data_IF_903038575645
#
_entry.id   IF_903038575645
#
_cell.length_a   1.000
_cell.length_b   1.000
_cell.length_c   1.000
_cell.angle_alpha   90.00
_cell.angle_beta   90.00
_cell.angle_gamma   90.00
#
_symmetry.space_group_name_H-M   'P 1'
#
loop_
_entity.id
_entity.type
_entity.pdbx_description
1 polymer ?
#
# COMPACT_ATOMS: atom_id res chain seq x y z
N UNK A 1 -35.58 7.47 25.03
CA UNK A 1 -35.06 6.91 24.05
C UNK A 1 -33.51 6.92 23.56
N UNK A 2 -33.03 5.95 24.32
CA UNK A 2 -31.19 6.25 24.53
C UNK A 2 -30.73 7.05 23.19
N UNK A 3 -30.20 7.81 22.66
CA UNK A 3 -29.68 8.73 21.94
C UNK A 3 -28.52 8.08 20.79
N UNK A 4 -29.35 7.64 19.22
CA UNK A 4 -28.45 6.72 18.60
C UNK A 4 -27.52 7.91 18.12
N UNK A 5 -25.97 7.58 18.26
CA UNK A 5 -24.91 8.59 17.72
C UNK A 5 -24.87 7.89 15.93
N UNK A 6 -24.36 8.91 15.37
CA UNK A 6 -23.71 8.46 13.73
C UNK A 6 -22.73 8.53 14.02
N UNK A 7 -21.60 7.13 14.03
CA UNK A 7 -20.41 7.31 14.00
C UNK A 7 -19.95 6.42 12.43
N UNK A 8 -18.88 7.88 12.27
CA UNK A 8 -18.35 8.14 10.76
C UNK A 8 -16.78 7.35 11.00
N UNK A 9 -16.49 6.26 10.51
CA UNK A 9 -14.99 5.70 10.17
C UNK A 9 -14.61 5.76 8.94
N UNK A 10 -13.58 7.23 8.99
CA UNK A 10 -12.42 7.20 7.62
C UNK A 10 -10.98 5.98 7.65
N UNK A 11 -11.54 4.98 6.25
CA UNK A 11 -10.47 3.70 6.47
C UNK A 11 -11.41 2.44 6.58
N UNK A 12 -11.78 2.03 5.29
CA UNK A 12 -12.11 0.43 5.26
C UNK A 12 -10.77 -0.24 5.93
N UNK A 13 -10.00 -0.18 6.19
CA UNK A 13 -8.86 -0.99 6.44
C UNK A 13 -9.33 -2.14 7.61
N UNK A 14 -8.52 -2.98 8.02
CA UNK A 14 -8.34 -3.87 9.52
C UNK A 14 -8.73 -3.00 10.29
N UNK A 15 -8.53 -2.09 10.89
CA UNK A 15 -8.57 -0.82 11.98
C UNK A 15 -9.77 -1.03 11.80
N UNK A 16 -10.33 0.46 10.74
CA UNK A 16 -12.19 0.78 10.83
C UNK A 16 -12.87 -0.38 10.80
N UNK A 17 -12.31 -1.55 9.52
CA UNK A 17 -13.41 -2.62 9.95
C UNK A 17 -13.69 -3.34 11.40
N UNK A 18 -12.65 -3.91 12.42
CA UNK A 18 -12.60 -4.68 13.32
C UNK A 18 -13.22 -3.61 14.23
N UNK A 19 -13.05 -2.10 14.31
CA UNK A 19 -13.63 -1.24 15.63
C UNK A 19 -15.18 -1.05 14.62
N UNK A 20 -15.49 -0.83 13.48
CA UNK A 20 -16.75 -1.47 13.16
C UNK A 20 -17.65 -2.35 13.82
N UNK A 21 -17.35 -3.62 13.78
CA UNK A 21 -17.83 -4.76 14.08
C UNK A 21 -17.86 -4.80 15.50
N UNK A 22 -16.94 -4.18 16.28
CA UNK A 22 -16.98 -4.09 17.41
C UNK A 22 -17.88 -3.26 18.35
N UNK A 23 -18.12 -2.14 17.75
CA UNK A 23 -19.12 -1.07 17.88
C UNK A 23 -20.66 -1.97 17.74
N UNK A 24 -20.95 -2.18 16.68
CA UNK A 24 -22.19 -3.06 16.16
C UNK A 24 -22.51 -4.05 17.17
N UNK A 25 -21.51 -4.87 17.49
CA UNK A 25 -21.64 -6.08 18.36
C UNK A 25 -22.36 -5.16 20.18
N UNK A 26 -21.70 -4.27 20.39
CA UNK A 26 -21.95 -3.37 21.79
C UNK A 26 -23.17 -2.44 21.32
N UNK A 27 -23.60 -1.84 20.70
CA UNK A 27 -24.52 -0.55 20.35
C UNK A 27 -25.58 -1.06 18.89
N UNK A 28 -26.43 -0.31 19.37
CA UNK A 28 -27.02 0.03 17.88
C UNK A 28 -26.99 1.36 17.06
N UNK A 29 -26.04 2.28 17.41
CA UNK A 29 -25.44 3.50 16.74
C UNK A 29 -25.34 3.08 15.51
N UNK A 30 -25.97 4.68 14.59
CA UNK A 30 -25.71 4.35 13.25
C UNK A 30 -24.22 4.32 12.87
N UNK A 31 -23.81 3.67 11.93
CA UNK A 31 -22.38 3.58 11.14
C UNK A 31 -22.08 3.54 9.98
N UNK A 32 -21.38 4.54 9.56
CA UNK A 32 -21.03 4.30 8.30
C UNK A 32 -19.21 4.37 8.40
N UNK A 33 -18.72 3.74 7.45
CA UNK A 33 -17.09 3.18 6.83
C UNK A 33 -16.98 4.09 5.31
N UNK A 34 -15.98 4.92 5.74
CA UNK A 34 -15.74 5.60 4.04
C UNK A 34 -14.40 5.54 3.69
N UNK A 35 -14.30 5.35 2.36
CA UNK A 35 -13.11 4.68 1.85
C UNK A 35 -13.06 5.62 0.57
N UNK A 36 -12.08 5.80 0.16
CA UNK A 36 -10.96 6.11 -1.28
C UNK A 36 -10.96 5.34 -1.90
N UNK A 37 -10.33 4.15 -1.52
CA UNK A 37 -9.83 3.21 -2.36
C UNK A 37 -10.56 2.20 -2.74
N UNK A 38 -11.26 1.49 -1.61
CA UNK A 38 -11.91 0.44 -2.66
C UNK A 38 -13.50 0.74 -1.88
N UNK A 39 -14.47 -0.28 -2.23
CA UNK A 39 -16.10 -0.52 -2.26
C UNK A 39 -16.06 -1.32 -0.58
N UNK A 40 -15.17 -2.48 -0.75
CA UNK A 40 -15.08 -3.56 0.01
C UNK A 40 -13.43 -3.41 1.11
N UNK A 41 -14.07 -3.62 2.24
CA UNK A 41 -13.06 -4.25 2.95
C UNK A 41 -12.14 -5.14 2.77
N UNK A 42 -10.67 -5.24 2.24
CA UNK A 42 -9.96 -6.41 1.23
C UNK A 42 -8.38 -6.74 2.47
N UNK A 43 -7.89 -8.32 2.42
CA UNK A 43 -6.40 -8.25 3.36
C UNK A 43 -4.97 -7.97 2.55
N UNK A 44 -4.77 -6.29 2.54
CA UNK A 44 -3.76 -5.91 1.91
C UNK A 44 -2.18 -6.48 1.63
N UNK A 45 -2.44 -7.37 2.40
CA UNK A 45 -1.33 -8.12 2.66
C UNK A 45 -1.51 -9.20 1.27
N UNK A 46 -2.14 -9.83 0.93
CA UNK A 46 -2.73 -10.20 0.02
C UNK A 46 -2.65 -10.01 -1.12
N UNK A 47 -2.16 -8.76 -1.27
CA UNK A 47 -1.90 -8.04 -2.79
C UNK A 47 -0.87 -8.90 -3.22
N UNK A 48 0.27 -8.90 -3.01
CA UNK A 48 1.47 -10.13 -3.26
C UNK A 48 1.14 -11.10 -3.97
N UNK A 49 0.08 -11.87 -3.30
CA UNK A 49 -0.22 -13.43 -3.86
C UNK A 49 -1.06 -12.84 -5.04
N UNK A 50 -1.79 -11.90 -5.22
CA UNK A 50 -2.12 -11.77 -6.60
C UNK A 50 -1.71 -11.59 -7.86
N UNK A 51 -0.57 -10.39 -7.40
CA UNK A 51 0.05 -10.41 -8.44
C UNK A 51 0.85 -11.63 -8.78
N UNK A 52 1.39 -12.29 -8.03
CA UNK A 52 1.86 -13.67 -8.19
C UNK A 52 1.20 -15.02 -8.86
N UNK A 53 -0.28 -14.14 -9.19
CA UNK A 53 -0.91 -15.28 -9.42
C UNK A 53 -1.90 -16.54 -8.65
N UNK A 54 -1.21 -16.48 -7.18
CA UNK A 54 -2.33 -17.39 -6.68
C UNK A 54 -3.52 -17.30 -6.02
N UNK A 55 -4.04 -15.94 -6.22
CA UNK A 55 -5.57 -15.68 -6.27
C UNK A 55 -5.98 -14.84 -7.27
N UNK A 56 -7.37 -14.52 -7.26
CA UNK A 56 -7.73 -13.29 -7.68
C UNK A 56 -8.07 -11.84 -6.54
N UNK A 57 -8.20 -10.85 -7.58
CA UNK A 57 -8.16 -10.29 -5.99
C UNK A 57 -9.83 -9.89 -5.18
N UNK A 58 -10.75 -10.42 -5.68
CA UNK A 58 -12.12 -10.86 -5.18
C UNK A 58 -11.45 -12.16 -4.07
N UNK A 59 -10.71 -12.58 -4.23
CA UNK A 59 -10.44 -13.74 -2.92
C UNK A 59 -9.75 -12.95 -1.91
N UNK A 60 -9.18 -11.88 -1.93
CA UNK A 60 -8.86 -10.83 -0.85
C UNK A 60 -10.01 -10.51 0.37
N UNK A 61 -11.13 -10.16 -0.40
CA UNK A 61 -12.18 -9.82 0.56
C UNK A 61 -12.87 -10.72 1.43
N UNK A 62 -12.38 -10.62 2.82
CA UNK A 62 -13.13 -11.84 4.22
C UNK A 62 -14.45 -11.79 4.20
N UNK A 63 -15.24 -10.56 3.37
CA UNK A 63 -16.72 -10.40 3.95
C UNK A 63 -17.23 -10.13 2.70
N UNK A 64 -18.49 -11.38 2.54
CA UNK A 64 -19.11 -11.17 1.59
C UNK A 64 -20.35 -10.07 1.66
N UNK A 65 -20.55 -9.78 0.19
CA UNK A 65 -21.26 -8.46 -0.05
C UNK A 65 -22.37 -7.96 0.83
N UNK A 66 -23.40 -8.71 0.98
CA UNK A 66 -24.08 -8.98 1.75
C UNK A 66 -24.20 -8.63 3.53
N UNK A 67 -23.02 -9.03 3.70
CA UNK A 67 -22.33 -8.78 5.28
C UNK A 67 -23.04 -7.30 6.14
N UNK A 68 -22.21 -6.44 5.16
CA UNK A 68 -22.80 -5.40 5.73
C UNK A 68 -24.15 -4.70 5.63
N UNK A 69 -24.86 -5.21 4.81
CA UNK A 69 -26.18 -4.56 4.81
C UNK A 69 -26.64 -5.62 5.99
N UNK A 70 -26.18 -6.79 6.40
CA UNK A 70 -26.94 -7.65 7.41
C UNK A 70 -26.67 -7.06 8.57
N UNK A 71 -25.05 -6.16 8.82
CA UNK A 71 -24.78 -5.99 9.80
C UNK A 71 -25.38 -4.37 10.30
N UNK A 72 -26.23 -3.70 9.48
CA UNK A 72 -26.52 -2.32 9.52
C UNK A 72 -25.39 -1.41 9.52
N UNK A 73 -24.15 -1.77 9.03
CA UNK A 73 -22.81 -1.03 8.12
C UNK A 73 -23.03 -0.16 7.05
N UNK A 74 -22.99 0.94 6.81
CA UNK A 74 -23.24 1.13 5.91
C UNK A 74 -21.49 1.57 5.44
N UNK A 75 -21.46 1.46 4.12
CA UNK A 75 -20.28 1.65 3.10
C UNK A 75 -20.18 2.96 2.35
N UNK A 76 -19.59 3.63 2.72
CA UNK A 76 -19.42 5.10 1.41
C UNK A 76 -18.30 5.50 0.91
N UNK A 77 -17.94 4.58 -0.66
CA UNK A 77 -16.91 5.20 -1.27
C UNK A 77 -16.93 6.78 -1.61
N UNK A 78 -15.94 7.42 -1.61
CA UNK A 78 -15.12 8.65 -1.75
C UNK A 78 -14.06 9.22 -1.06
N UNK A 79 -13.09 10.49 -1.40
CA UNK A 79 -12.09 11.06 -0.91
C UNK A 79 -12.60 12.02 0.13
N UNK A 80 -12.04 11.79 1.40
CA UNK A 80 -12.50 12.95 2.40
C UNK A 80 -11.63 14.42 2.24
N UNK A 81 -11.99 15.26 1.98
CA UNK A 81 -11.03 16.60 1.42
C UNK A 81 -10.81 17.23 2.68
N UNK A 82 -11.65 17.32 3.31
CA UNK A 82 -11.69 18.41 4.58
C UNK A 82 -12.57 17.89 6.07
N UNK A 83 -12.25 18.08 7.18
CA UNK A 83 -13.00 17.58 8.33
C UNK A 83 -13.43 19.16 8.88
N UNK A 84 -14.52 19.44 8.80
CA UNK A 84 -15.10 20.60 9.90
C UNK A 84 -15.56 19.84 10.93
N UNK A 85 -14.52 20.60 11.78
CA UNK A 85 -14.75 20.08 13.76
C UNK A 85 -16.05 20.44 14.12
N UNK A 86 -16.05 22.36 13.97
CA UNK A 86 -17.12 22.74 14.27
C UNK A 86 -18.28 22.60 14.14
N UNK A 87 -18.74 21.95 12.97
CA UNK A 87 -20.32 21.60 12.12
C UNK A 87 -20.23 20.10 12.65
N UNK A 88 -19.20 18.93 12.42
CA UNK A 88 -18.93 17.90 12.73
C UNK A 88 -19.54 17.41 11.21
N UNK A 89 -18.90 17.47 10.08
CA UNK A 89 -19.11 17.26 8.71
C UNK A 89 -17.59 16.52 8.15
N UNK A 90 -17.86 16.11 7.31
CA UNK A 90 -16.78 15.47 6.34
C UNK A 90 -17.14 16.30 4.79
N UNK A 91 -16.49 16.76 4.11
CA UNK A 91 -16.35 17.21 3.04
C UNK A 91 -15.44 16.48 1.97
N UNK A 92 -16.58 16.01 0.84
CA UNK A 92 -15.73 14.97 0.03
C UNK A 92 -15.27 16.04 -1.13
N UNK A 93 -14.11 15.05 -1.89
CA UNK A 93 -13.79 16.07 -3.26
C UNK A 93 -14.96 16.03 -4.55
N UNK A 94 -15.94 15.79 -3.77
CA UNK A 94 -17.34 16.15 -4.83
C UNK A 94 -18.12 17.10 -4.36
N UNK A 95 -17.81 17.49 -3.29
CA UNK A 95 -18.80 18.51 -2.46
C UNK A 95 -19.54 17.75 -1.78
N UNK A 96 -19.51 16.34 -1.62
CA UNK A 96 -21.00 15.91 -0.77
C UNK A 96 -20.56 16.27 0.32
N UNK A 97 -21.67 16.11 1.38
CA UNK A 97 -21.51 16.38 3.09
C UNK A 97 -22.19 15.17 3.74
N UNK A 98 -21.28 14.65 4.58
CA UNK A 98 -21.60 13.85 5.89
C UNK A 98 -21.65 14.54 7.54
N UNK A 99 -22.41 14.23 7.94
CA UNK A 99 -22.60 14.63 9.04
C UNK A 99 -22.47 13.63 10.02
N UNK A 100 -21.51 14.00 11.24
CA UNK A 100 -21.44 12.67 12.16
C UNK A 100 -21.54 13.11 13.42
N UNK A 101 -21.83 12.47 14.86
CA UNK A 101 -21.66 12.39 16.34
C UNK A 101 -20.38 12.06 16.78
N UNK A 102 -20.07 11.23 16.52
CA UNK A 102 -18.47 10.86 16.21
C UNK A 102 -17.61 10.56 15.01
N UNK A 103 -16.15 10.67 15.08
CA UNK A 103 -15.47 10.36 13.71
C UNK A 103 -13.94 9.82 14.63
N UNK A 104 -13.76 8.53 13.83
CA UNK A 104 -12.41 7.73 13.93
C UNK A 104 -11.81 8.07 12.62
N UNK A 105 -10.92 8.12 12.59
CA UNK A 105 -9.61 7.97 12.04
C UNK A 105 -8.80 6.76 11.92
N UNK A 106 -8.99 6.09 10.71
CA UNK A 106 -8.13 4.93 10.50
C UNK A 106 -7.52 4.78 8.96
N UNK A 107 -7.22 5.71 8.51
CA UNK A 107 -6.91 6.18 7.50
C UNK A 107 -5.66 5.36 7.01
N UNK A 108 -4.45 4.78 7.94
CA UNK A 108 -3.90 3.96 7.39
C UNK A 108 -2.59 4.47 6.85
N UNK A 109 -1.88 3.90 5.97
CA UNK A 109 -0.20 4.65 5.46
C UNK A 109 -0.60 4.79 4.36
N UNK A 110 0.77 5.70 3.89
CA UNK A 110 0.89 5.75 2.59
C UNK A 110 2.49 6.03 1.92
N UNK A 111 3.08 5.21 0.71
CA UNK A 111 4.24 5.01 0.38
C UNK A 111 4.92 5.94 1.08
N UNK A 112 6.08 6.23 1.45
CA UNK A 112 6.90 7.30 1.63
C UNK A 112 7.89 7.93 0.83
N UNK A 113 7.87 8.94 0.14
CA UNK A 113 8.25 9.91 -0.68
C UNK A 113 9.91 10.66 -0.40
N UNK A 114 10.87 10.72 -0.42
CA UNK A 114 12.41 11.60 -0.24
C UNK A 114 12.40 12.53 -0.37
N UNK A 115 11.72 12.91 -1.89
CA UNK A 115 11.97 14.17 -2.51
C UNK A 115 13.43 13.66 -3.84
N UNK A 116 13.85 12.73 -4.21
CA UNK A 116 14.44 12.39 -5.22
C UNK A 116 14.16 13.17 -6.17
N UNK A 117 14.70 13.62 -7.27
CA UNK A 117 14.62 14.43 -8.68
C UNK A 117 14.34 13.19 -9.43
N UNK A 118 12.89 12.97 -9.79
CA UNK A 118 11.70 12.03 -11.19
C UNK A 118 11.51 10.80 -9.95
N UNK A 119 11.24 11.18 -9.01
CA UNK A 119 10.35 9.90 -7.96
C UNK A 119 8.72 10.02 -8.33
N UNK A 120 8.45 11.22 -9.21
CA UNK A 120 6.84 11.36 -9.39
C UNK A 120 6.75 10.50 -10.96
N UNK A 121 7.63 10.38 -11.45
CA UNK A 121 7.92 9.66 -13.05
C UNK A 121 7.06 8.63 -13.39
N UNK A 122 6.25 8.13 -13.97
CA UNK A 122 5.69 7.03 -14.97
C UNK A 122 6.62 6.08 -14.57
N UNK A 123 6.14 4.75 -14.10
CA UNK A 123 6.74 3.53 -13.51
C UNK A 123 7.41 3.42 -12.21
N UNK A 124 7.05 4.52 -11.68
CA UNK A 124 8.05 4.94 -10.04
C UNK A 124 6.74 5.27 -9.17
N UNK A 125 7.08 4.07 -8.79
CA UNK A 125 5.32 3.51 -7.42
C UNK A 125 6.25 3.16 -6.32
N UNK A 126 4.95 3.06 -5.16
CA UNK A 126 5.62 2.13 -4.21
C UNK A 126 4.18 0.77 -4.02
N UNK A 127 3.98 -0.05 -3.13
CA UNK A 127 2.87 -1.14 -3.14
C UNK A 127 2.32 -0.90 -1.78
N UNK A 128 1.70 -0.34 -1.73
CA UNK A 128 0.44 -0.16 -0.79
C UNK A 128 -0.73 -0.28 -1.10
N UNK A 129 -1.34 0.52 -1.79
CA UNK A 129 -2.88 0.24 -2.64
C UNK A 129 -3.47 -0.55 -3.23
N UNK A 130 -4.58 -0.91 -3.56
CA UNK A 130 -4.76 -1.39 -4.92
C UNK A 130 -4.48 -0.95 -6.09
N UNK A 131 -4.46 0.05 -6.17
CA UNK A 131 -3.94 1.06 -7.22
C UNK A 131 -2.56 0.79 -7.61
N UNK A 132 -2.07 0.72 -6.82
CA UNK A 132 -0.38 0.37 -6.94
C UNK A 132 0.12 -0.97 -7.31
N UNK A 133 -0.63 -2.05 -7.15
CA UNK A 133 -0.85 -3.46 -7.59
C UNK A 133 -1.30 -3.05 -9.26
N UNK A 134 -2.25 -2.19 -9.42
CA UNK A 134 -2.91 -2.09 -10.70
C UNK A 134 -1.61 -1.36 -11.73
N UNK A 135 -0.72 -0.52 -10.97
CA UNK A 135 0.19 -0.25 -11.77
C UNK A 135 1.25 -0.34 -11.72
N UNK A 136 1.62 -1.90 -10.78
CA UNK A 136 2.78 -2.86 -11.03
C UNK A 136 2.34 -3.84 -12.15
N UNK A 137 0.98 -4.26 -12.14
CA UNK A 137 0.67 -4.93 -13.10
C UNK A 137 0.54 -4.57 -14.45
N UNK A 138 0.76 -3.04 -14.64
CA UNK A 138 0.73 -2.30 -15.94
C UNK A 138 2.26 -2.55 -16.36
N UNK A 139 2.83 -1.87 -15.28
CA UNK A 139 4.36 -1.33 -15.87
C UNK A 139 5.47 -3.12 -15.55
N UNK A 140 4.77 -3.69 -15.12
CA UNK A 140 5.86 -4.82 -14.79
C UNK A 140 4.84 -6.39 -14.66
N UNK A 141 4.22 -6.61 -16.13
CA UNK A 141 3.53 -7.64 -15.96
C UNK A 141 4.61 -8.89 -16.50
N UNK A 142 5.28 -8.84 -17.02
CA UNK A 142 6.09 -9.89 -17.16
C UNK A 142 7.88 -9.34 -17.52
N UNK A 143 8.19 -10.14 -17.82
CA UNK A 143 10.46 -9.20 -18.10
C UNK A 143 10.28 -9.20 -19.75
N UNK A 144 8.92 -9.69 -19.86
CA UNK A 144 9.11 -8.87 -21.71
C UNK A 144 8.77 -7.31 -21.81
N UNK A 145 8.39 -7.07 -21.23
CA UNK A 145 7.69 -5.89 -20.80
C UNK A 145 8.70 -4.69 -19.77
N UNK A 146 8.97 -5.21 -18.75
CA UNK A 146 9.81 -5.17 -17.89
C UNK A 146 11.15 -5.88 -17.75
N UNK A 147 12.15 -5.07 -18.16
CA UNK A 147 13.35 -5.77 -18.48
C UNK A 147 14.38 -5.59 -17.37
N UNK A 148 14.21 -5.27 -16.23
CA UNK A 148 14.67 -4.86 -15.02
C UNK A 148 14.13 -3.69 -13.77
N UNK A 149 13.66 -4.46 -13.10
CA UNK A 149 12.96 -3.52 -11.73
C UNK A 149 14.29 -2.98 -10.75
N UNK A 150 13.88 -1.87 -10.69
CA UNK A 150 15.01 -1.36 -8.99
C UNK A 150 14.51 -0.77 -8.16
N UNK A 151 14.31 -1.59 -6.93
CA UNK A 151 13.89 -1.51 -5.60
C UNK A 151 15.01 -0.58 -4.74
N UNK A 152 14.10 0.30 -3.93
CA UNK A 152 14.97 1.28 -3.18
C UNK A 152 14.49 1.01 -1.44
N UNK A 153 15.26 0.19 -0.58
CA UNK A 153 14.82 0.36 0.46
C UNK A 153 14.69 -0.90 1.21
N UNK A 154 15.86 -1.60 2.10
CA UNK A 154 16.24 -2.84 2.63
C UNK A 154 15.07 -3.09 3.93
N UNK A 155 13.81 -2.32 3.64
CA UNK A 155 13.15 -3.76 4.58
C UNK A 155 11.97 -4.23 4.36
N UNK A 156 10.91 -5.16 4.79
CA UNK A 156 10.20 -6.03 4.62
C UNK A 156 9.69 -5.94 3.32
N UNK A 157 8.48 -4.30 3.38
CA UNK A 157 8.18 -4.05 1.86
C UNK A 157 9.02 -4.63 0.75
N UNK A 158 10.38 -4.11 0.66
CA UNK A 158 11.42 -4.29 -0.50
C UNK A 158 11.42 -5.65 -0.59
N UNK A 159 11.74 -6.69 0.12
CA UNK A 159 11.96 -8.17 -0.46
C UNK A 159 10.98 -9.01 -0.57
N UNK A 160 9.37 -8.56 0.02
CA UNK A 160 8.14 -9.10 -0.58
C UNK A 160 7.92 -8.64 -2.41
N UNK A 161 8.78 -7.31 -2.66
CA UNK A 161 8.23 -6.85 -3.60
C UNK A 161 9.40 -7.50 -4.33
N UNK A 162 10.76 -8.19 -4.24
CA UNK A 162 11.55 -8.61 -4.99
C UNK A 162 11.29 -9.90 -5.42
N UNK A 163 10.60 -10.77 -4.31
CA UNK A 163 9.65 -11.68 -4.80
C UNK A 163 8.55 -12.22 -5.75
N UNK A 164 8.15 -10.99 -5.74
CA UNK A 164 6.66 -10.83 -6.50
C UNK A 164 7.61 -10.56 -8.13
N UNK A 165 8.52 -9.67 -8.08
CA UNK A 165 9.04 -9.31 -9.46
C UNK A 165 9.68 -11.04 -9.97
N UNK A 166 10.31 -11.44 -9.17
CA UNK A 166 10.49 -12.52 -9.35
C UNK A 166 10.28 -13.50 -9.67
N UNK A 167 8.69 -13.71 -9.29
CA UNK A 167 8.44 -14.89 -9.66
C UNK A 167 7.64 -14.94 -11.10
N UNK A 168 7.89 -13.34 -11.88
CA UNK A 168 7.49 -13.48 -12.55
C UNK A 168 8.99 -12.87 -14.21
N UNK A 169 9.59 -13.91 -13.07
CA UNK A 169 11.32 -13.60 -14.14
C UNK A 169 11.93 -12.58 -14.45
N UNK A 170 11.29 -11.36 -13.66
CA UNK A 170 11.84 -10.11 -13.72
C UNK A 170 13.24 -9.76 -13.65
N UNK A 171 14.39 -9.46 -13.85
CA UNK A 171 15.44 -9.41 -12.69
C UNK A 171 15.64 -8.02 -11.80
N UNK A 172 15.30 -8.07 -10.80
CA UNK A 172 15.78 -6.97 -9.65
C UNK A 172 17.56 -6.76 -9.30
N UNK A 173 17.32 -5.22 -8.66
CA UNK A 173 18.30 -4.55 -8.15
C UNK A 173 18.06 -4.22 -7.10
N UNK A 174 18.43 -4.31 -6.33
CA UNK A 174 17.88 -3.96 -4.88
C UNK A 174 18.58 -3.29 -3.92
N UNK A 175 18.88 -1.71 -3.92
CA UNK A 175 19.55 -1.03 -3.35
C UNK A 175 19.04 -1.05 -1.66
N UNK A 176 20.30 -1.03 -1.12
CA UNK A 176 20.03 -1.04 0.52
C UNK A 176 20.95 0.12 0.90
N UNK A 177 20.67 1.44 1.54
CA UNK A 177 21.51 2.09 1.91
C UNK A 177 22.33 1.75 3.00
N UNK A 178 22.10 0.23 4.15
CA UNK A 178 22.50 0.07 4.91
C UNK A 178 23.63 -0.96 4.49
N UNK A 179 24.50 -1.34 5.45
CA UNK A 179 25.37 -2.05 5.28
C UNK A 179 24.92 -3.30 5.03
N UNK A 180 24.44 -3.75 5.92
CA UNK A 180 23.57 -5.01 5.24
C UNK A 180 21.78 -5.13 5.29
N UNK A 181 21.19 -5.97 4.44
CA UNK A 181 19.69 -5.69 5.03
C UNK A 181 19.22 -5.95 6.12
N UNK A 182 18.16 -4.93 6.43
CA UNK A 182 17.93 -5.14 7.72
C UNK A 182 18.23 -4.79 9.35
N UNK A 183 19.64 -4.76 9.08
CA UNK A 183 20.16 -4.74 10.34
C UNK A 183 19.97 -3.61 11.70
N UNK A 184 19.07 -2.41 11.20
CA UNK A 184 18.66 -2.05 12.25
C UNK A 184 17.71 -2.61 13.13
N UNK A 185 16.86 -3.31 12.53
CA UNK A 185 16.28 -4.92 13.02
C UNK A 185 16.97 -6.20 13.55
N UNK A 186 17.25 -6.72 12.98
CA UNK A 186 18.30 -8.15 12.49
C UNK A 186 19.44 -7.90 13.45
N UNK A 187 20.04 -9.26 13.97
CA UNK A 187 21.26 -9.31 14.50
C UNK A 187 22.34 -9.46 13.39
N UNK A 188 23.22 -8.74 13.73
CA UNK A 188 24.01 -9.23 12.36
C UNK A 188 24.50 -10.71 11.37
N UNK A 189 24.53 -11.45 12.47
CA UNK A 189 24.43 -12.82 11.49
C UNK A 189 23.27 -13.16 10.83
N UNK A 190 22.20 -13.01 11.13
CA UNK A 190 21.04 -13.18 10.38
C UNK A 190 20.65 -12.33 9.56
N UNK A 191 21.43 -10.76 9.68
CA UNK A 191 21.30 -9.74 8.46
C UNK A 191 22.10 -10.21 7.20
N UNK A 192 23.06 -11.15 7.03
CA UNK A 192 23.87 -11.34 6.75
C UNK A 192 23.71 -12.61 5.52
N UNK A 193 22.91 -13.95 6.47
CA UNK A 193 22.01 -14.85 6.31
C UNK A 193 21.54 -14.38 5.11
N UNK A 194 20.45 -13.41 5.55
CA UNK A 194 19.18 -12.99 4.83
C UNK A 194 19.67 -12.25 3.15
N UNK A 195 21.25 -11.46 3.87
CA UNK A 195 21.86 -10.97 2.59
C UNK A 195 22.03 -11.86 1.38
N UNK A 196 23.06 -13.34 2.00
CA UNK A 196 23.05 -14.76 1.18
C UNK A 196 22.40 -15.07 0.60
N UNK A 197 20.85 -14.91 1.01
CA UNK A 197 19.77 -15.78 0.61
C UNK A 197 18.93 -14.88 -0.52
N UNK A 198 19.46 -13.51 -0.65
CA UNK A 198 18.68 -12.63 -1.23
C UNK A 198 19.94 -13.08 -2.97
N UNK A 199 20.81 -12.97 -2.52
CA UNK A 199 21.95 -13.15 -3.61
C UNK A 199 21.85 -14.10 -4.28
N UNK A 200 21.36 -15.66 -3.18
CA UNK A 200 21.57 -16.83 -4.08
C UNK A 200 20.36 -17.09 -4.90
N UNK A 201 18.99 -16.34 -4.78
CA UNK A 201 17.93 -15.98 -5.48
C UNK A 201 18.14 -15.22 -6.55
N UNK A 202 19.58 -14.88 -6.78
CA UNK A 202 19.59 -13.82 -8.38
C UNK A 202 19.76 -12.51 -8.31
N UNK A 203 19.37 -12.17 -7.15
CA UNK A 203 19.04 -10.61 -7.19
C UNK A 203 20.04 -10.34 -6.56
N UNK A 204 20.23 -8.28 -7.25
CA UNK A 204 21.70 -7.94 -7.56
C UNK A 204 21.11 -7.07 -6.36
N UNK A 205 22.02 -7.49 -4.80
CA UNK A 205 21.74 -6.86 -4.00
C UNK A 205 23.26 -5.73 -3.87
N UNK A 206 22.71 -4.68 -3.88
CA UNK A 206 23.42 -3.28 -3.22
C UNK A 206 23.55 -2.76 -1.82
N UNK A 207 24.49 -3.32 -1.41
CA UNK A 207 24.57 -2.60 0.05
C UNK A 207 25.47 -1.45 -0.25
N UNK A 208 25.33 -0.62 1.03
CA UNK A 208 25.83 0.81 1.15
C UNK A 208 25.70 1.68 0.02
N UNK A 209 24.17 1.53 -0.66
CA UNK A 209 24.04 2.41 -1.97
C UNK A 209 22.79 3.21 -1.91
N UNK A 210 22.84 4.20 -2.07
CA UNK A 210 22.09 5.35 -1.69
C UNK A 210 21.38 5.73 -3.19
N UNK A 211 19.91 6.07 -3.72
CA UNK A 211 19.72 6.29 -4.66
C UNK A 211 19.67 7.47 -4.78
N UNK A 212 20.41 8.57 -5.87
CA UNK A 212 20.42 10.19 -6.14
C UNK A 212 19.66 11.00 -6.78
N UNK A 213 19.44 10.33 -8.36
CA UNK A 213 18.52 10.87 -8.90
C UNK A 213 17.77 9.45 -9.93
N UNK A 214 16.46 9.80 -10.36
CA UNK A 214 15.42 8.80 -11.41
C UNK A 214 15.54 9.22 -12.65
N UNK A 215 15.74 9.30 -13.92
CA UNK A 215 16.16 9.72 -15.41
C UNK A 215 15.11 8.96 -15.82
N UNK A 216 14.26 10.28 -16.58
CA UNK A 216 13.24 9.16 -17.41
C UNK A 216 13.57 9.48 -19.14
N UNK A 217 12.55 8.63 -19.54
CA UNK A 217 13.06 8.36 -21.16
C UNK A 217 12.22 9.75 -22.00
N UNK A 218 12.01 10.06 -23.26
CA UNK A 218 11.24 11.12 -23.99
C UNK A 218 9.60 10.65 -23.74
N UNK A 219 9.31 9.95 -23.23
CA UNK A 219 7.76 10.08 -22.78
C UNK A 219 6.91 9.85 -21.60
N UNK A 220 8.38 10.46 -20.75
CA UNK A 220 7.91 10.70 -18.94
C UNK A 220 8.56 9.62 -18.06
N UNK A 221 8.55 8.41 -18.81
CA UNK A 221 8.60 7.16 -17.63
C UNK A 221 9.92 6.83 -17.18
N UNK A 222 9.70 5.97 -16.29
CA UNK A 222 11.50 5.61 -15.35
C UNK A 222 12.27 5.02 -16.83
N UNK A 223 13.57 4.78 -17.03
CA UNK A 223 14.38 4.39 -17.91
C UNK A 223 15.61 4.30 -17.00
N UNK A 224 15.88 4.56 -15.94
CA UNK A 224 17.22 4.28 -15.25
C UNK A 224 17.50 5.00 -13.96
N UNK A 225 18.25 4.33 -12.86
CA UNK A 225 18.75 5.34 -11.86
C UNK A 225 20.19 5.97 -12.00
N UNK A 226 20.56 6.45 -11.52
CA UNK A 226 21.95 7.41 -10.70
C UNK A 226 22.04 6.97 -9.36
N UNK A 227 22.66 6.32 -8.72
CA UNK A 227 22.93 6.52 -7.86
C UNK A 227 24.30 6.89 -6.85
N UNK A 228 24.79 7.70 -5.83
CA UNK A 228 25.66 8.48 -5.34
C UNK A 228 26.77 7.96 -5.35
N UNK A 229 27.63 6.59 -5.12
CA UNK A 229 28.28 5.90 -5.12
C UNK A 229 29.36 5.75 -5.95
N UNK A 230 28.67 5.94 -7.68
CA UNK A 230 29.29 5.68 -8.93
C UNK A 230 28.72 6.59 -10.16
N UNK A 231 27.88 7.31 -9.74
CA UNK A 231 26.98 7.76 -10.69
C UNK A 231 26.28 7.36 -11.71
#
# INVERSE_FOLDING_TARGET
MKHMDHIVIIGNGISGVTLARHIRKNSENEITIVSAETEYFFSRTALMYVYMGHMKFEHTQPYESWFWKKNNINLKKGYVKEIDTSNKQLIFSNNELLTYDKLVLATGSKPAKFGWPGQDLEGVMGMYHKQDLENLEKHAPNNKVCKRAVIVGGGLIGIELAEMLHSRNIPVTFLVREASFWNGVLPTAESEMINRHIINNHIDLRLNTNLKEIKSDENGCVKSVIIEETG
#
